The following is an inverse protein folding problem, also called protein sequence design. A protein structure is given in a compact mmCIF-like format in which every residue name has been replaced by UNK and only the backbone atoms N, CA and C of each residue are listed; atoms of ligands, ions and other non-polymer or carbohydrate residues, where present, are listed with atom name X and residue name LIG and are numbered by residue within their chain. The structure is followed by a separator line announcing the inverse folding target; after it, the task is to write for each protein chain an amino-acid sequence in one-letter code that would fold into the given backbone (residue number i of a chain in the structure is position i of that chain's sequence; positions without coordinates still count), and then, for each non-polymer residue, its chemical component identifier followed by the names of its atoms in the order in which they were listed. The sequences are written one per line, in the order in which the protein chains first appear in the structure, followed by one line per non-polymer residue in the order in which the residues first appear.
data_IF_897949014180
#
_entry.id   IF_897949014180
#
_cell.length_a   1.000
_cell.length_b   1.000
_cell.length_c   1.000
_cell.angle_alpha   90.00
_cell.angle_beta   90.00
_cell.angle_gamma   90.00
#
_symmetry.space_group_name_H-M   'P 1'
#
loop_
_entity.id
_entity.type
_entity.pdbx_description
1 polymer ?
#
# COMPACT_ATOMS: atom_id res chain seq x y z
N UNK A 1 -0.62 -22.62 -4.25
CA UNK A 1 -0.08 -21.14 -3.72
C UNK A 1 1.61 -21.40 -4.22
N UNK A 2 1.78 -20.73 -5.24
CA UNK A 2 2.81 -20.61 -5.63
C UNK A 2 3.93 -19.55 -4.99
N UNK A 3 5.19 -19.95 -4.13
CA UNK A 3 6.11 -19.27 -3.37
C UNK A 3 6.04 -17.85 -3.84
N UNK A 4 6.07 -17.64 -5.47
CA UNK A 4 6.28 -15.96 -5.90
C UNK A 4 4.78 -15.21 -5.45
N UNK A 5 3.40 -15.57 -4.99
CA UNK A 5 2.39 -15.08 -4.36
C UNK A 5 1.82 -14.32 -3.45
N UNK A 6 3.21 -15.58 -2.82
CA UNK A 6 4.05 -14.57 -1.36
C UNK A 6 4.40 -14.00 -1.11
N UNK A 7 5.26 -14.00 -2.05
CA UNK A 7 6.33 -12.83 -1.73
C UNK A 7 6.09 -11.61 -2.07
N UNK A 8 5.38 -11.65 -3.01
CA UNK A 8 4.43 -10.32 -3.45
C UNK A 8 4.00 -9.65 -2.47
N UNK A 9 3.02 -10.85 -1.69
CA UNK A 9 2.14 -10.01 -0.90
C UNK A 9 2.82 -9.64 0.41
N UNK A 10 4.33 -10.09 0.61
CA UNK A 10 4.99 -9.87 1.65
C UNK A 10 5.79 -7.80 1.26
N UNK A 11 5.82 -8.52 0.17
CA UNK A 11 6.28 -7.02 -0.69
C UNK A 11 5.50 -5.60 -0.55
N UNK A 12 4.23 -5.62 -0.64
CA UNK A 12 2.81 -4.88 -0.72
C UNK A 12 2.86 -4.58 0.60
N UNK A 13 3.00 -5.58 1.85
CA UNK A 13 2.53 -5.26 2.92
C UNK A 13 3.88 -4.75 3.53
N UNK A 14 5.11 -4.51 3.28
CA UNK A 14 6.29 -3.56 3.93
C UNK A 14 6.12 -2.21 2.71
N UNK A 15 5.71 -2.43 1.58
CA UNK A 15 5.00 -1.03 0.80
C UNK A 15 4.32 -0.06 2.11
N UNK A 16 3.11 -0.51 2.11
CA UNK A 16 1.87 -0.01 2.89
C UNK A 16 2.31 0.14 4.33
N UNK A 17 3.27 -0.49 5.00
CA UNK A 17 3.66 0.08 5.93
C UNK A 17 4.77 1.14 6.02
N UNK A 18 5.88 1.43 5.21
CA UNK A 18 6.22 2.45 4.31
C UNK A 18 5.42 3.69 4.74
N UNK A 19 4.79 3.50 3.81
CA UNK A 19 3.40 4.69 3.35
C UNK A 19 2.77 5.05 4.63
N UNK A 20 2.30 4.02 5.38
CA UNK A 20 1.50 5.02 6.60
C UNK A 20 2.66 5.42 7.68
N UNK A 21 3.98 4.97 7.59
CA UNK A 21 4.69 5.66 8.59
C UNK A 21 5.38 6.98 7.65
N UNK A 22 5.55 7.14 6.34
CA UNK A 22 5.82 8.51 5.87
C UNK A 22 4.54 8.93 5.66
N UNK A 23 3.10 9.05 6.06
CA UNK A 23 2.07 9.69 6.10
C UNK A 23 1.65 10.43 7.69
N UNK A 24 1.87 9.47 8.46
CA UNK A 24 2.22 9.84 9.91
C UNK A 24 3.16 10.71 10.18
N UNK A 25 4.28 10.87 9.64
CA UNK A 25 5.11 12.21 9.48
C UNK A 25 4.82 13.09 9.00
N UNK A 26 4.04 13.06 7.40
CA UNK A 26 4.06 14.24 6.64
C UNK A 26 3.03 15.27 7.92
N UNK A 27 1.78 14.13 8.06
CA UNK A 27 0.37 15.09 9.22
C UNK A 27 1.43 15.51 10.53
N UNK A 28 2.14 14.88 10.94
CA UNK A 28 3.05 15.57 12.01
C UNK A 28 3.00 16.87 11.99
N UNK A 29 3.67 17.13 10.68
CA UNK A 29 4.70 18.42 10.61
C UNK A 29 3.38 19.53 10.32
N UNK A 30 3.51 20.70 11.15
CA UNK A 30 2.25 21.41 11.28
C UNK A 30 2.43 22.38 9.62
N UNK A 31 3.63 22.13 9.12
CA UNK A 31 4.23 23.32 7.65
C UNK A 31 3.23 22.37 6.70
N UNK A 32 2.48 21.15 6.61
CA UNK A 32 2.47 20.19 5.81
C UNK A 32 0.87 20.35 5.85
N UNK A 33 -0.01 19.66 4.53
CA UNK A 33 -1.92 19.95 4.40
C UNK A 33 -2.13 18.57 4.99
N UNK A 34 -2.33 18.55 6.75
CA UNK A 34 -2.70 17.32 6.76
C UNK A 34 -4.19 16.97 6.22
N UNK A 35 -5.15 17.77 5.71
CA UNK A 35 -6.11 17.08 4.51
C UNK A 35 -5.50 15.88 4.04
N UNK A 36 -4.13 16.51 2.77
CA UNK A 36 -4.09 15.90 1.80
C UNK A 36 -3.47 14.47 2.55
N UNK A 37 -3.00 14.64 3.63
CA UNK A 37 -1.99 13.15 4.25
C UNK A 37 -3.58 12.02 4.63
N UNK A 38 -4.84 12.71 5.14
CA UNK A 38 -5.65 11.87 5.42
C UNK A 38 -6.25 11.85 4.29
N UNK A 39 -6.67 12.34 2.83
CA UNK A 39 -7.06 11.66 1.87
C UNK A 39 -6.19 10.64 1.12
N UNK A 40 -4.66 10.68 1.29
CA UNK A 40 -3.91 9.52 0.66
C UNK A 40 -3.89 8.24 1.74
N UNK A 41 -4.34 8.33 2.91
CA UNK A 41 -4.70 7.34 4.39
C UNK A 41 -6.07 6.65 3.87
N UNK A 42 -6.65 7.22 3.42
CA UNK A 42 -8.20 6.71 3.30
C UNK A 42 -8.21 6.06 2.11
N UNK A 43 -7.81 6.94 0.51
CA UNK A 43 -7.64 6.00 -0.40
C UNK A 43 -6.92 4.41 -0.04
N UNK A 44 -5.59 4.65 0.70
CA UNK A 44 -4.66 2.80 0.92
C UNK A 44 -6.06 2.56 1.90
N UNK A 45 -6.66 2.80 3.10
CA UNK A 45 -7.23 2.14 3.71
C UNK A 45 -8.70 1.09 2.79
N UNK A 46 -9.21 1.74 1.80
CA UNK A 46 -9.97 1.49 0.31
C UNK A 46 -9.42 0.47 -0.33
N UNK A 47 -8.18 0.61 -0.80
CA UNK A 47 -7.19 -0.17 -1.46
C UNK A 47 -6.91 -1.83 -0.90
N UNK A 48 -6.49 -1.35 0.70
CA UNK A 48 -6.24 -2.54 1.53
C UNK A 48 -7.57 -3.64 1.47
N UNK A 49 -8.83 -3.04 1.68
CA UNK A 49 -10.04 -3.69 2.02
C UNK A 49 -10.47 -4.40 0.25
N UNK A 50 -10.13 -3.57 -0.78
CA UNK A 50 -10.77 -4.20 -1.83
C UNK A 50 -9.42 -5.35 -2.11
N UNK A 51 -8.38 -5.38 -2.21
CA UNK A 51 -6.95 -6.55 -1.27
C UNK A 51 -7.52 -7.48 -0.08
N UNK A 52 -8.23 -7.44 0.84
CA UNK A 52 -9.15 -8.47 1.66
C UNK A 52 -9.84 -9.34 0.99
N UNK A 53 -10.99 -8.63 0.12
CA UNK A 53 -12.02 -9.11 -0.35
C UNK A 53 -11.65 -9.43 -1.79
N UNK A 54 -10.74 -9.15 -2.13
CA UNK A 54 -11.14 -9.89 -3.65
C UNK A 54 -10.28 -11.10 -3.89
N UNK A 55 -9.63 -11.62 -5.37
CA UNK A 55 -8.42 -12.13 -5.99
C UNK A 55 -7.56 -11.30 -6.02
N UNK A 56 -6.43 -11.59 -5.27
CA UNK A 56 -5.48 -11.21 -4.91
C UNK A 56 -4.46 -11.92 -6.64
N UNK A 57 -3.55 -11.28 -7.35
CA UNK A 57 -3.81 -9.96 -7.29
C UNK A 57 -4.91 -9.09 -8.13
N UNK A 58 -4.88 -8.13 -7.62
CA UNK A 58 -6.16 -7.46 -8.48
C UNK A 58 -6.03 -7.95 -10.32
N UNK A 59 -7.03 -7.62 -10.95
CA UNK A 59 -6.74 -7.67 -12.35
C UNK A 59 -6.18 -6.12 -12.64
N UNK A 60 -5.26 -6.72 -13.90
CA UNK A 60 -4.74 -5.57 -14.72
C UNK A 60 -3.29 -5.02 -13.51
N UNK A 61 -2.78 -5.12 -12.67
CA UNK A 61 -1.78 -5.22 -12.13
C UNK A 61 -0.64 -6.13 -12.18
N UNK A 62 0.50 -5.72 -13.52
CA UNK A 62 1.48 -6.54 -12.92
C UNK A 62 2.66 -5.52 -12.55
N UNK A 63 3.09 -6.14 -11.05
CA UNK A 63 3.61 -5.52 -10.08
C UNK A 63 5.12 -6.03 -10.83
N UNK A 64 6.01 -5.37 -10.69
CA UNK A 64 7.16 -5.01 -11.49
C UNK A 64 8.01 -6.67 -10.59
N UNK A 65 8.24 -7.43 -11.55
CA UNK A 65 8.85 -7.98 -11.25
C UNK A 65 10.62 -8.03 -10.54
N UNK A 66 10.87 -8.63 -9.40
CA UNK A 66 12.25 -8.66 -8.91
C UNK A 66 13.11 -9.37 -9.99
N UNK A 67 12.96 -8.88 -11.18
CA UNK A 67 14.25 -9.40 -12.04
C UNK A 67 15.50 -8.48 -11.74
N UNK A 68 16.27 -9.02 -10.73
CA UNK A 68 17.45 -9.14 -10.66
C UNK A 68 18.14 -10.44 -10.25
#
# INVERSE_FOLDING_TARGET
MSSDSFDRRLADDDLYRQLNNDIEKYVSDPGHDSEFGTVVLCSLAVESEDRAWGEYPPEGHDYPGKDR
#
